data_IF_379199013712
#
_entry.id   IF_379199013712
#
_cell.length_a   1.000
_cell.length_b   1.000
_cell.length_c   1.000
_cell.angle_alpha   90.00
_cell.angle_beta   90.00
_cell.angle_gamma   90.00
#
_symmetry.space_group_name_H-M   'P 1'
#
loop_
_entity.id
_entity.type
_entity.pdbx_description
1 polymer ?
#
# COMPACT_ATOMS: atom_id res chain seq x y z
N UNK A 1 -10.95 -45.06 -6.13
CA UNK A 1 -12.07 -45.30 -6.76
C UNK A 1 -13.06 -44.07 -7.21
N UNK A 2 -13.44 -42.94 -6.86
CA UNK A 2 -14.38 -41.88 -7.06
C UNK A 2 -13.55 -41.21 -7.90
N UNK A 3 -12.23 -41.02 -8.16
CA UNK A 3 -12.13 -40.46 -9.71
C UNK A 3 -12.28 -40.95 -11.05
N UNK A 4 -12.57 -42.63 -10.89
CA UNK A 4 -12.62 -43.67 -11.90
C UNK A 4 -14.42 -43.39 -11.96
N UNK A 5 -14.82 -43.62 -11.45
CA UNK A 5 -16.65 -43.30 -11.33
C UNK A 5 -16.97 -41.99 -11.65
N UNK A 6 -16.42 -41.17 -11.33
CA UNK A 6 -16.52 -39.41 -12.12
C UNK A 6 -16.04 -39.42 -13.39
N UNK A 7 -15.09 -40.03 -14.12
CA UNK A 7 -15.00 -40.08 -16.09
C UNK A 7 -15.37 -40.70 -15.88
N UNK A 8 -16.33 -41.96 -15.83
CA UNK A 8 -17.19 -42.84 -16.27
C UNK A 8 -18.87 -41.92 -16.43
N UNK A 9 -19.00 -41.83 -15.87
CA UNK A 9 -19.93 -40.42 -15.50
C UNK A 9 -19.99 -39.37 -16.36
N UNK A 10 -18.92 -38.57 -16.54
CA UNK A 10 -18.93 -37.58 -17.50
C UNK A 10 -18.72 -38.13 -18.98
N UNK A 11 -18.24 -38.94 -19.51
CA UNK A 11 -18.09 -39.52 -21.06
C UNK A 11 -19.60 -40.17 -21.31
N UNK A 12 -20.46 -40.49 -20.48
CA UNK A 12 -21.95 -40.38 -21.00
C UNK A 12 -22.58 -39.23 -21.60
N UNK A 13 -22.59 -37.95 -21.11
CA UNK A 13 -22.89 -36.98 -21.10
C UNK A 13 -22.33 -36.23 -22.32
N UNK A 14 -20.97 -36.80 -22.42
CA UNK A 14 -20.19 -36.29 -23.96
C UNK A 14 -20.16 -37.29 -24.79
N UNK A 15 -20.72 -38.33 -24.70
CA UNK A 15 -21.22 -39.24 -25.72
C UNK A 15 -22.34 -38.80 -26.72
N UNK A 16 -23.02 -38.41 -26.05
CA UNK A 16 -24.49 -37.65 -25.81
C UNK A 16 -24.38 -36.86 -27.02
N UNK A 17 -23.89 -35.33 -26.60
CA UNK A 17 -23.71 -34.29 -27.51
C UNK A 17 -22.96 -34.79 -28.98
N UNK A 18 -21.93 -35.76 -28.97
CA UNK A 18 -21.24 -36.15 -29.68
C UNK A 18 -21.93 -36.57 -30.73
N UNK A 19 -22.89 -37.55 -30.62
CA UNK A 19 -23.96 -38.28 -31.26
C UNK A 19 -24.88 -37.50 -31.61
N UNK A 20 -25.21 -36.96 -30.78
CA UNK A 20 -26.81 -35.93 -30.97
C UNK A 20 -27.78 -36.91 -31.11
N UNK A 21 -27.86 -38.07 -30.44
CA UNK A 21 -28.72 -39.10 -29.69
C UNK A 21 -30.44 -38.43 -30.11
N UNK A 22 -31.46 -38.83 -30.39
CA UNK A 22 -33.21 -38.72 -30.12
C UNK A 22 -32.96 -39.65 -29.05
N UNK A 23 -34.25 -39.32 -28.05
CA UNK A 23 -34.60 -39.73 -27.03
C UNK A 23 -34.97 -41.58 -27.60
N UNK A 24 -35.55 -41.82 -28.53
CA UNK A 24 -35.52 -43.22 -29.11
C UNK A 24 -34.34 -43.75 -29.22
N UNK A 25 -33.41 -43.26 -29.71
CA UNK A 25 -31.48 -43.74 -29.75
C UNK A 25 -31.01 -44.14 -28.62
N UNK A 26 -31.45 -43.09 -27.81
CA UNK A 26 -31.37 -42.87 -26.23
C UNK A 26 -31.04 -44.28 -25.40
N UNK A 27 -32.46 -44.47 -25.38
CA UNK A 27 -33.55 -45.89 -24.68
C UNK A 27 -32.69 -47.40 -25.61
N UNK A 28 -32.40 -46.82 -27.05
CA UNK A 28 -31.57 -48.25 -27.54
C UNK A 28 -30.22 -48.33 -26.92
N UNK A 29 -29.44 -47.06 -26.29
CA UNK A 29 -27.86 -47.29 -25.74
C UNK A 29 -27.03 -46.68 -26.57
N UNK A 30 -27.92 -45.55 -27.58
CA UNK A 30 -26.84 -44.82 -28.51
C UNK A 30 -26.51 -44.00 -27.98
N UNK A 31 -25.30 -42.73 -28.15
CA UNK A 31 -25.16 -42.03 -27.38
C UNK A 31 -24.58 -41.66 -25.88
N UNK A 32 -24.24 -42.64 -25.11
CA UNK A 32 -24.20 -42.82 -23.69
C UNK A 32 -25.58 -43.04 -23.10
N UNK A 33 -26.59 -43.54 -23.90
CA UNK A 33 -27.60 -44.15 -22.96
C UNK A 33 -28.26 -42.94 -22.40
N UNK A 34 -29.98 -43.24 -22.19
CA UNK A 34 -30.96 -42.80 -21.11
C UNK A 34 -30.00 -41.37 -19.80
N UNK A 35 -29.06 -41.98 -19.85
CA UNK A 35 -28.20 -41.35 -18.50
C UNK A 35 -27.29 -39.82 -19.12
N UNK A 36 -26.60 -40.53 -20.34
CA UNK A 36 -26.13 -39.25 -20.82
C UNK A 36 -27.25 -38.50 -21.55
N UNK A 37 -28.47 -38.79 -22.12
CA UNK A 37 -29.45 -37.70 -22.44
C UNK A 37 -29.99 -37.09 -21.13
N UNK A 38 -30.51 -37.45 -20.15
CA UNK A 38 -30.79 -37.07 -18.91
C UNK A 38 -29.77 -36.46 -18.30
N UNK A 39 -28.61 -36.49 -18.27
CA UNK A 39 -27.56 -35.59 -17.87
C UNK A 39 -27.59 -34.32 -18.98
N UNK A 40 -27.71 -34.30 -20.38
CA UNK A 40 -27.02 -33.29 -20.97
C UNK A 40 -28.17 -32.63 -21.49
N UNK A 41 -29.65 -32.69 -21.82
CA UNK A 41 -30.66 -31.88 -22.03
C UNK A 41 -31.27 -30.96 -21.37
N UNK A 42 -31.27 -31.07 -19.80
CA UNK A 42 -31.58 -30.01 -18.75
C UNK A 42 -30.61 -28.91 -18.66
N UNK A 43 -29.56 -29.42 -18.97
CA UNK A 43 -28.36 -28.57 -19.20
C UNK A 43 -27.93 -27.80 -20.01
N UNK A 44 -28.30 -28.13 -21.05
CA UNK A 44 -28.21 -27.74 -22.59
C UNK A 44 -29.11 -26.64 -22.53
N UNK A 45 -30.72 -27.16 -22.04
CA UNK A 45 -31.51 -26.27 -22.60
C UNK A 45 -31.54 -25.15 -21.01
N UNK A 46 -30.69 -25.23 -19.89
CA UNK A 46 -31.14 -23.85 -19.47
C UNK A 46 -30.16 -23.10 -19.72
N UNK A 47 -28.55 -23.78 -19.78
CA UNK A 47 -27.18 -23.00 -19.75
C UNK A 47 -26.68 -22.77 -21.44
N UNK A 48 -27.56 -23.69 -22.32
CA UNK A 48 -27.07 -23.65 -23.82
C UNK A 48 -25.52 -24.89 -24.23
N UNK A 49 -25.18 -24.82 -24.57
CA UNK A 49 -23.65 -25.98 -25.10
C UNK A 49 -22.57 -25.50 -24.96
N UNK A 50 -22.76 -24.05 -25.19
CA UNK A 50 -21.20 -23.67 -24.22
C UNK A 50 -20.88 -23.84 -23.07
N UNK A 51 -21.63 -23.68 -22.12
CA UNK A 51 -21.77 -23.39 -21.04
C UNK A 51 -21.61 -25.36 -20.53
N UNK A 52 -22.71 -25.69 -20.96
CA UNK A 52 -22.54 -27.26 -20.81
C UNK A 52 -21.24 -28.16 -21.04
N UNK A 53 -21.01 -27.73 -21.93
CA UNK A 53 -19.62 -28.57 -22.67
C UNK A 53 -18.66 -28.24 -21.37
N UNK A 54 -18.78 -26.66 -21.21
CA UNK A 54 -17.56 -26.41 -20.25
C UNK A 54 -17.61 -26.65 -18.81
N UNK A 55 -18.35 -26.93 -17.91
CA UNK A 55 -18.83 -27.74 -16.96
C UNK A 55 -18.67 -29.34 -17.31
N UNK A 56 -19.05 -30.12 -18.01
CA UNK A 56 -18.54 -31.35 -18.07
C UNK A 56 -17.23 -31.30 -18.84
N UNK A 57 -16.37 -30.33 -19.32
CA UNK A 57 -14.59 -30.45 -19.50
C UNK A 57 -13.98 -30.41 -18.27
N UNK A 58 -14.81 -29.43 -17.44
CA UNK A 58 -14.03 -29.32 -16.04
C UNK A 58 -14.13 -30.58 -15.14
N UNK A 59 -15.65 -31.20 -14.91
CA UNK A 59 -15.46 -31.85 -14.29
C UNK A 59 -14.58 -33.28 -14.70
N UNK A 60 -14.54 -33.44 -15.99
CA UNK A 60 -13.61 -34.65 -16.67
C UNK A 60 -12.03 -34.50 -15.90
N UNK A 61 -11.49 -33.48 -16.12
CA UNK A 61 -10.43 -32.88 -15.90
C UNK A 61 -9.78 -33.08 -13.97
N UNK A 62 -11.20 -32.69 -13.70
CA UNK A 62 -11.38 -33.12 -11.55
C UNK A 62 -11.25 -34.38 -11.76
N UNK A 63 -11.86 -35.63 -12.43
CA UNK A 63 -11.90 -36.50 -12.20
C UNK A 63 -10.55 -37.39 -11.99
N UNK A 64 -10.00 -36.96 -13.79
CA UNK A 64 -8.70 -37.15 -13.83
C UNK A 64 -7.78 -36.77 -12.79
N UNK A 65 -7.56 -35.42 -11.99
CA UNK A 65 -6.97 -35.39 -11.16
C UNK A 65 -6.50 -36.15 -9.81
N UNK A 66 -8.23 -36.50 -9.44
CA UNK A 66 -8.76 -37.46 -8.83
C UNK A 66 -8.05 -38.92 -9.00
N UNK A 67 -8.25 -39.15 -10.20
CA UNK A 67 -7.10 -40.41 -10.62
C UNK A 67 -5.58 -41.03 -10.56
N UNK A 68 -5.09 -39.69 -11.12
CA UNK A 68 -3.83 -39.44 -11.26
C UNK A 68 -3.18 -39.15 -10.03
N UNK A 69 -3.60 -38.29 -8.82
CA UNK A 69 -3.37 -37.77 -7.54
C UNK A 69 -2.81 -36.70 -7.54
N UNK A 70 -3.28 -35.92 -9.30
CA UNK A 70 -2.34 -34.97 -9.76
C UNK A 70 -2.96 -33.38 -8.64
N UNK A 71 -1.76 -33.14 -8.07
CA UNK A 71 -2.01 -32.06 -6.94
C UNK A 71 -2.21 -30.73 -7.85
N UNK A 72 -2.51 -29.32 -7.50
CA UNK A 72 -2.26 -27.91 -7.81
C UNK A 72 -1.01 -27.75 -7.64
N UNK A 73 -0.08 -27.96 -7.09
CA UNK A 73 1.23 -27.75 -6.71
C UNK A 73 1.67 -28.41 -7.98
N UNK A 74 1.82 -29.49 -8.21
CA UNK A 74 2.03 -30.46 -9.23
C UNK A 74 1.54 -29.83 -10.72
N UNK A 75 0.69 -29.42 -11.16
CA UNK A 75 -0.13 -28.23 -12.07
C UNK A 75 1.13 -27.22 -12.03
N UNK A 76 1.07 -26.58 -11.52
CA UNK A 76 2.26 -25.63 -11.45
C UNK A 76 3.40 -25.64 -11.76
N UNK A 77 4.32 -26.87 -10.99
CA UNK A 77 5.35 -27.64 -11.69
C UNK A 77 5.63 -28.05 -12.88
N UNK A 78 4.18 -28.24 -13.54
CA UNK A 78 3.85 -28.90 -14.91
C UNK A 78 4.35 -27.75 -16.19
N UNK A 79 3.34 -26.43 -15.16
CA UNK A 79 3.79 -25.43 -16.15
C UNK A 79 5.20 -25.08 -16.42
N UNK A 80 5.85 -24.73 -15.17
CA UNK A 80 6.90 -23.71 -14.98
C UNK A 80 7.95 -25.14 -16.09
N UNK A 81 7.83 -26.26 -16.02
CA UNK A 81 8.86 -27.24 -16.74
C UNK A 81 8.63 -27.16 -17.84
N UNK A 82 6.97 -26.60 -18.98
CA UNK A 82 6.94 -26.54 -19.82
C UNK A 82 7.07 -24.98 -20.49
N UNK A 83 6.95 -24.19 -19.70
CA UNK A 83 8.14 -22.78 -20.06
C UNK A 83 9.18 -22.67 -20.47
N UNK A 84 9.86 -23.80 -19.19
CA UNK A 84 11.43 -24.08 -19.56
C UNK A 84 11.78 -24.81 -20.90
N UNK A 85 10.93 -25.57 -21.41
CA UNK A 85 11.18 -26.58 -22.47
C UNK A 85 10.52 -25.70 -23.70
N UNK A 86 9.68 -24.85 -23.35
CA UNK A 86 9.19 -23.91 -24.84
C UNK A 86 10.57 -22.82 -24.87
N UNK A 87 11.22 -22.23 -23.33
CA UNK A 87 12.55 -21.66 -24.16
C UNK A 87 13.70 -21.85 -24.32
N UNK A 88 13.87 -23.18 -24.31
CA UNK A 88 14.65 -24.21 -24.93
C UNK A 88 14.48 -24.09 -26.36
N UNK A 89 13.12 -24.38 -27.03
CA UNK A 89 12.92 -24.62 -28.36
C UNK A 89 13.00 -23.49 -29.17
N UNK A 90 13.22 -22.19 -27.99
CA UNK A 90 13.08 -21.00 -28.20
C UNK A 90 14.75 -20.59 -28.62
N UNK A 91 15.46 -21.04 -27.61
CA UNK A 91 16.76 -21.28 -27.88
C UNK A 91 17.63 -22.24 -29.31
N UNK A 92 17.02 -23.20 -29.60
CA UNK A 92 17.37 -23.66 -30.69
C UNK A 92 17.12 -22.87 -31.90
N UNK A 93 16.28 -22.46 -32.39
CA UNK A 93 15.37 -21.60 -33.30
C UNK A 93 16.58 -20.09 -33.41
N UNK A 94 17.12 -19.66 -32.42
CA UNK A 94 17.79 -18.38 -32.46
C UNK A 94 19.50 -18.74 -32.92
N UNK A 95 19.98 -17.69 -33.91
CA UNK A 95 21.05 -18.17 -34.41
C UNK A 95 22.50 -17.69 -34.07
N UNK A 96 23.19 -18.45 -33.62
CA UNK A 96 24.22 -18.75 -32.79
C UNK A 96 25.32 -17.88 -32.75
N UNK A 97 25.30 -16.76 -32.13
CA UNK A 97 26.53 -16.33 -31.71
C UNK A 97 27.36 -16.96 -30.87
N UNK A 98 28.49 -17.01 -31.42
CA UNK A 98 29.89 -17.51 -30.89
C UNK A 98 30.22 -16.99 -29.35
N UNK A 99 31.01 -17.91 -28.13
CA UNK A 99 31.01 -17.67 -27.27
C UNK A 99 32.75 -16.80 -26.86
N UNK A 100 32.67 -15.97 -26.47
CA UNK A 100 34.10 -15.58 -26.04
C UNK A 100 34.32 -16.31 -24.95
N UNK A 101 35.35 -16.92 -24.63
CA UNK A 101 35.95 -17.58 -23.65
C UNK A 101 36.61 -16.88 -22.36
N UNK A 102 36.14 -16.85 -21.09
CA UNK A 102 36.81 -16.26 -19.99
C UNK A 102 36.23 -17.34 -18.78
N UNK A 103 37.24 -17.69 -18.50
CA UNK A 103 37.73 -18.47 -17.45
C UNK A 103 36.91 -18.06 -15.81
N UNK A 104 36.05 -18.69 -15.78
CA UNK A 104 35.21 -18.73 -14.23
C UNK A 104 36.83 -19.27 -13.23
N UNK A 105 37.21 -18.98 -12.42
CA UNK A 105 37.70 -19.25 -10.97
C UNK A 105 36.48 -18.74 -10.03
N UNK A 106 35.77 -19.44 -9.60
CA UNK A 106 34.63 -18.72 -8.54
C UNK A 106 34.97 -18.51 -6.85
N UNK A 107 35.46 -17.59 -7.03
CA UNK A 107 35.27 -17.25 -5.58
C UNK A 107 33.99 -16.99 -4.84
N UNK A 108 33.86 -18.14 -3.87
CA UNK A 108 32.85 -18.26 -3.52
C UNK A 108 32.69 -17.19 -2.08
N UNK A 109 32.44 -15.44 -1.95
CA UNK A 109 31.95 -15.21 -1.29
C UNK A 109 30.81 -15.32 -0.06
N UNK A 110 30.90 -15.67 1.24
CA UNK A 110 30.29 -15.87 2.10
C UNK A 110 29.13 -14.53 2.28
N UNK A 111 28.15 -15.07 2.28
CA UNK A 111 26.65 -14.13 2.59
C UNK A 111 26.75 -13.29 3.60
N UNK A 112 26.74 -12.00 3.71
CA UNK A 112 26.99 -11.21 4.98
C UNK A 112 25.33 -11.54 5.82
N UNK A 113 26.40 -11.99 6.95
CA UNK A 113 24.71 -11.90 8.20
C UNK A 113 23.65 -11.09 8.14
N UNK A 114 22.52 -11.31 8.19
CA UNK A 114 21.36 -10.27 8.02
C UNK A 114 21.90 -9.34 9.47
N UNK A 115 21.67 -8.12 8.84
CA UNK A 115 21.77 -7.11 10.01
C UNK A 115 20.67 -7.35 11.01
N UNK A 116 20.75 -7.53 12.54
CA UNK A 116 19.65 -7.15 13.85
C UNK A 116 18.37 -6.49 12.82
N UNK A 117 17.13 -6.67 13.52
CA UNK A 117 15.80 -6.41 13.16
C UNK A 117 16.03 -4.89 14.14
N UNK A 118 16.51 -4.18 14.33
CA UNK A 118 16.82 -3.02 14.93
C UNK A 118 14.91 -2.16 15.08
N UNK A 119 14.33 -2.31 15.82
CA UNK A 119 12.76 -1.68 16.22
C UNK A 119 12.81 -0.41 15.39
N UNK A 120 11.84 0.01 14.41
CA UNK A 120 11.68 1.22 13.98
C UNK A 120 10.99 1.72 15.41
N UNK A 121 11.11 2.12 15.95
CA UNK A 121 10.67 3.19 16.68
C UNK A 121 10.87 4.73 16.82
N UNK A 122 11.68 4.92 16.30
CA UNK A 122 12.23 6.49 16.22
C UNK A 122 11.82 6.56 14.44
N UNK A 123 10.79 7.21 14.06
CA UNK A 123 10.37 8.11 13.65
C UNK A 123 10.96 9.66 14.57
N UNK A 124 11.99 10.10 14.13
CA UNK A 124 12.34 11.41 14.82
C UNK A 124 11.30 12.84 15.36
N UNK A 125 10.46 12.79 16.27
CA UNK A 125 9.30 13.79 16.20
C UNK A 125 10.50 14.83 17.14
N UNK A 126 10.87 15.70 16.31
CA UNK A 126 12.03 16.60 17.33
C UNK A 126 10.77 17.63 17.80
N UNK A 127 11.03 17.67 19.16
CA UNK A 127 9.88 18.63 19.70
C UNK A 127 10.53 19.76 19.11
N UNK A 128 9.68 21.41 18.94
CA UNK A 128 10.10 22.29 18.49
C UNK A 128 10.75 23.19 19.57
N UNK A 129 11.76 23.18 20.19
CA UNK A 129 12.58 24.28 20.80
C UNK A 129 12.81 25.92 20.11
N UNK A 130 11.81 26.51 20.32
CA UNK A 130 11.56 27.99 19.98
C UNK A 130 13.19 28.91 19.53
N UNK A 131 13.61 28.05 18.33
CA UNK A 131 14.71 29.45 17.91
C UNK A 131 14.56 30.46 17.17
N UNK A 132 14.24 31.85 17.81
CA UNK A 132 14.18 33.06 16.81
C UNK A 132 14.73 33.25 15.27
N UNK A 133 13.90 33.35 13.89
CA UNK A 133 14.36 33.17 12.84
C UNK A 133 15.68 33.95 12.35
N UNK A 134 16.65 33.78 12.40
CA UNK A 134 17.90 34.39 12.18
C UNK A 134 18.09 33.81 10.54
N UNK A 135 17.85 34.25 9.49
CA UNK A 135 17.93 34.42 8.41
C UNK A 135 19.05 33.39 7.56
N UNK A 136 19.36 32.55 7.57
CA UNK A 136 20.84 32.04 6.91
C UNK A 136 20.73 31.01 6.24
N UNK A 137 19.24 31.28 4.93
CA UNK A 137 19.23 30.42 3.45
C UNK A 137 20.35 30.17 3.52
N UNK A 138 20.88 29.00 3.10
CA UNK A 138 22.05 28.50 2.39
C UNK A 138 21.30 28.82 0.86
N UNK A 139 22.29 29.11 0.00
CA UNK A 139 21.62 29.88 -1.50
C UNK A 139 21.52 28.74 -1.93
N UNK A 140 20.52 28.13 -2.37
CA UNK A 140 19.95 26.98 -3.28
C UNK A 140 20.70 27.50 -4.78
N UNK A 141 21.22 26.64 -5.66
CA UNK A 141 21.42 27.09 -6.89
C UNK A 141 20.87 27.68 -7.78
N UNK A 142 21.40 28.84 -8.66
CA UNK A 142 20.71 29.85 -9.38
C UNK A 142 20.10 28.49 -11.09
N UNK A 143 20.53 27.28 -10.96
CA UNK A 143 19.86 26.90 -11.47
C UNK A 143 19.30 25.56 -11.34
N UNK A 144 18.39 25.92 -9.93
CA UNK A 144 17.25 25.32 -9.68
C UNK A 144 16.34 26.05 -9.90
N UNK A 145 14.63 25.75 -9.76
CA UNK A 145 13.61 26.37 -9.63
C UNK A 145 13.26 27.20 -8.62
N UNK A 146 13.04 28.62 -9.17
CA UNK A 146 12.65 29.29 -7.44
C UNK A 146 11.45 28.87 -6.75
N UNK A 147 11.57 28.59 -5.75
CA UNK A 147 10.63 28.55 -4.53
C UNK A 147 8.69 29.47 -4.93
N UNK A 148 9.39 30.19 -5.40
CA UNK A 148 8.31 30.79 -5.45
C UNK A 148 7.27 30.75 -6.77
N UNK A 149 7.46 29.86 -7.80
CA UNK A 149 6.62 29.07 -8.68
C UNK A 149 5.61 28.61 -7.62
N UNK A 150 5.90 27.93 -6.74
CA UNK A 150 4.76 27.48 -5.77
C UNK A 150 4.02 28.23 -4.82
N UNK A 151 2.80 28.10 -4.58
CA UNK A 151 1.61 28.73 -3.71
C UNK A 151 1.92 28.89 -2.34
N UNK A 152 2.17 29.78 -1.46
CA UNK A 152 2.27 29.87 -0.56
C UNK A 152 1.03 29.32 0.42
N UNK A 153 1.45 29.33 2.02
CA UNK A 153 0.59 28.13 2.66
C UNK A 153 -0.14 29.91 3.08
N UNK A 154 -1.46 29.66 3.19
CA UNK A 154 -3.06 30.57 4.17
C UNK A 154 -2.67 30.03 5.32
N UNK A 155 -2.60 30.74 6.53
CA UNK A 155 -2.44 30.45 8.14
C UNK A 155 -4.54 30.34 7.99
N UNK A 156 -4.85 29.58 8.41
CA UNK A 156 -6.08 28.77 9.00
C UNK A 156 -5.76 28.94 10.28
N UNK A 157 -6.33 29.86 11.11
CA UNK A 157 -6.09 29.16 12.92
C UNK A 157 -7.29 28.69 12.98
N UNK A 158 -7.93 27.74 13.74
CA UNK A 158 -9.08 27.53 14.35
C UNK A 158 -9.12 28.67 15.93
N UNK A 159 -10.46 29.13 15.83
CA UNK A 159 -10.77 30.05 17.38
C UNK A 159 -10.54 29.81 18.14
N UNK A 160 -9.68 30.01 19.31
CA UNK A 160 -9.84 29.35 20.78
C UNK A 160 -10.92 29.25 21.16
N UNK A 161 -12.32 29.99 20.83
CA UNK A 161 -13.59 29.57 21.40
C UNK A 161 -14.27 28.13 20.83
N UNK A 162 -13.77 28.04 19.48
CA UNK A 162 -14.07 26.43 19.15
C UNK A 162 -13.37 25.16 20.19
N UNK A 163 -12.02 25.76 20.26
CA UNK A 163 -11.07 24.54 21.01
C UNK A 163 -12.41 24.36 22.30
N UNK A 164 -12.40 25.13 23.05
CA UNK A 164 -12.64 25.37 24.18
C UNK A 164 -13.81 24.35 24.46
N UNK A 165 -15.17 25.24 23.26
CA UNK A 165 -15.91 24.28 23.38
C UNK A 165 -16.12 22.94 23.16
N UNK A 166 -15.25 22.07 22.34
CA UNK A 166 -14.46 20.73 22.13
C UNK A 166 -14.55 20.27 22.74
N UNK A 167 -13.41 20.63 23.67
CA UNK A 167 -13.23 20.21 25.34
C UNK A 167 -13.77 20.21 26.18
N UNK A 168 -14.46 21.04 26.67
CA UNK A 168 -16.00 20.83 27.42
C UNK A 168 -16.67 19.64 27.38
N UNK A 169 -17.29 19.70 25.50
CA UNK A 169 -18.24 18.49 25.03
C UNK A 169 -17.17 17.44 25.30
N UNK A 170 -15.91 17.02 25.25
CA UNK A 170 -15.61 15.53 25.28
C UNK A 170 -15.42 15.36 27.22
N UNK A 171 -14.92 16.05 27.77
CA UNK A 171 -15.09 15.76 29.09
C UNK A 171 -16.73 15.44 29.77
N UNK A 172 -17.54 16.66 29.20
CA UNK A 172 -18.66 16.17 29.77
C UNK A 172 -19.41 14.92 29.44
N UNK A 173 -19.43 14.19 27.77
CA UNK A 173 -19.68 12.98 27.33
C UNK A 173 -19.04 12.10 28.28
N UNK A 174 -17.75 11.88 28.22
CA UNK A 174 -17.27 10.93 28.94
C UNK A 174 -17.68 11.06 30.58
N UNK A 175 -17.94 11.93 31.59
CA UNK A 175 -18.50 12.21 32.47
C UNK A 175 -19.65 11.26 32.78
N UNK A 176 -20.45 11.83 31.68
CA UNK A 176 -22.40 11.11 31.74
C UNK A 176 -22.04 9.73 31.56
N UNK A 177 -20.75 9.25 30.57
CA UNK A 177 -20.91 7.54 30.33
C UNK A 177 -19.91 7.10 31.82
N UNK A 178 -19.49 7.82 32.45
CA UNK A 178 -19.24 7.56 33.97
C UNK A 178 -17.63 7.27 33.60
N UNK A 179 -16.99 7.68 33.17
CA UNK A 179 -15.61 7.92 33.00
C UNK A 179 -14.82 9.36 33.03
N UNK A 180 -15.09 9.69 34.22
CA UNK A 180 -14.53 10.82 34.45
C UNK A 180 -12.78 10.93 33.63
N UNK A 181 -12.96 12.30 32.93
CA UNK A 181 -11.19 12.70 32.40
C UNK A 181 -11.07 14.20 31.96
N UNK A 182 -9.90 14.39 32.07
CA UNK A 182 -9.69 15.78 31.87
C UNK A 182 -8.61 15.62 30.22
N UNK A 183 -8.92 17.28 29.72
CA UNK A 183 -8.19 17.32 28.54
C UNK A 183 -7.36 18.01 29.30
N UNK A 184 -5.66 17.42 28.81
CA UNK A 184 -4.81 18.44 29.47
C UNK A 184 -4.24 18.86 28.64
N UNK A 185 -4.00 18.22 27.27
CA UNK A 185 -3.21 18.89 26.05
C UNK A 185 -3.90 19.63 24.75
N UNK A 186 -3.37 20.41 24.02
CA UNK A 186 -4.41 20.04 23.39
C UNK A 186 -3.79 20.59 21.77
N UNK A 187 -3.43 20.09 20.60
CA UNK A 187 -2.90 20.23 19.44
C UNK A 187 -3.57 20.58 18.17
N UNK A 188 -3.47 21.60 17.71
CA UNK A 188 -4.51 22.15 16.35
C UNK A 188 -3.36 22.12 15.32
N UNK A 189 -4.18 20.77 14.75
CA UNK A 189 -3.47 20.65 12.97
C UNK A 189 -4.02 20.92 11.91
N UNK A 190 -3.63 21.14 10.64
CA UNK A 190 -4.33 21.63 9.20
C UNK A 190 -5.71 21.14 9.42
N UNK A 191 -6.10 19.37 9.39
CA UNK A 191 -6.85 18.53 9.17
C UNK A 191 -7.89 18.25 10.57
N UNK A 192 -7.06 17.90 11.45
CA UNK A 192 -7.84 17.57 12.71
C UNK A 192 -7.18 18.15 14.04
N UNK A 193 -7.52 18.09 15.01
CA UNK A 193 -7.09 18.69 16.26
C UNK A 193 -6.96 17.82 17.55
N UNK A 194 -6.03 17.57 18.24
CA UNK A 194 -5.67 16.31 18.66
C UNK A 194 -6.19 17.04 20.12
N UNK A 195 -6.92 16.37 20.86
CA UNK A 195 -7.02 16.64 22.24
C UNK A 195 -6.48 15.42 23.29
N UNK A 196 -5.80 15.71 24.00
CA UNK A 196 -4.88 14.67 24.70
C UNK A 196 -5.73 14.85 26.43
N UNK A 197 -6.31 13.50 26.58
CA UNK A 197 -7.09 13.19 27.29
C UNK A 197 -6.70 12.09 28.73
N UNK A 198 -6.00 13.13 30.07
CA UNK A 198 -5.91 12.21 31.00
C UNK A 198 -7.31 11.26 31.48
N UNK A 199 -7.01 10.07 31.63
CA UNK A 199 -8.16 9.75 32.71
C UNK A 199 -7.93 9.93 33.70
N UNK A 200 -9.66 10.28 34.64
CA UNK A 200 -9.42 9.83 35.80
C UNK A 200 -9.94 9.14 36.63
N UNK A 201 -10.59 8.93 37.90
CA UNK A 201 -10.24 7.69 38.93
C UNK A 201 -12.19 7.71 39.06
N UNK A 202 -12.66 6.74 39.17
CA UNK A 202 -13.94 6.13 39.81
C UNK A 202 -13.89 5.25 40.80
N UNK A 203 -14.42 5.89 41.89
CA UNK A 203 -15.02 4.73 42.82
C UNK A 203 -16.27 3.85 42.48
N UNK A 204 -15.48 2.48 43.00
CA UNK A 204 -16.22 1.53 43.27
C UNK A 204 -15.53 0.42 44.43
N UNK A 205 -16.94 0.20 45.11
CA UNK A 205 -17.15 -0.72 46.19
C UNK A 205 -16.49 -1.84 45.65
N UNK A 206 -15.63 -2.43 46.65
CA UNK A 206 -14.80 -3.72 46.65
C UNK A 206 -16.12 -4.51 47.61
N UNK A 207 -15.37 -5.97 47.39
CA UNK A 207 -16.25 -6.90 47.90
C UNK A 207 -16.53 -6.90 49.14
N UNK A 208 -15.48 -6.23 49.88
CA UNK A 208 -15.54 -5.89 51.40
C UNK A 208 -16.62 -4.70 51.63
N UNK A 209 -17.18 -4.33 50.94
CA UNK A 209 -17.89 -2.79 50.96
C UNK A 209 -17.35 -1.43 51.10
N UNK A 210 -15.78 -1.58 51.14
CA UNK A 210 -15.05 -0.55 50.97
C UNK A 210 -14.51 0.64 49.82
N UNK A 211 -15.18 1.56 49.72
CA UNK A 211 -14.47 2.71 48.78
C UNK A 211 -13.49 2.66 48.18
N UNK A 212 -12.69 1.87 46.58
CA UNK A 212 -11.52 2.03 46.23
C UNK A 212 -11.70 2.85 44.87
N UNK A 213 -10.58 3.54 44.71
CA UNK A 213 -10.30 4.30 43.78
C UNK A 213 -9.50 3.52 42.57
N UNK A 214 -10.24 3.53 41.44
CA UNK A 214 -9.90 2.63 40.30
C UNK A 214 -9.82 3.38 39.31
N UNK A 215 -8.58 3.81 38.73
CA UNK A 215 -8.38 4.55 37.36
C UNK A 215 -8.93 4.02 36.17
N UNK A 216 -9.97 5.20 35.61
CA UNK A 216 -10.61 4.86 34.04
C UNK A 216 -9.52 3.95 33.30
N UNK A 217 -10.29 3.01 32.46
CA UNK A 217 -9.70 1.87 32.09
C UNK A 217 -9.62 2.57 30.59
N UNK A 218 -7.99 2.94 29.44
CA UNK A 218 -8.06 3.10 28.76
C UNK A 218 -9.11 2.55 27.17
N UNK A 219 -9.30 1.05 27.37
CA UNK A 219 -10.46 0.90 26.37
C UNK A 219 -11.86 1.44 26.82
N UNK A 220 -11.84 1.64 28.06
CA UNK A 220 -13.44 2.10 28.37
C UNK A 220 -13.46 3.24 27.14
N UNK A 221 -12.40 4.23 27.26
CA UNK A 221 -12.39 5.76 26.73
C UNK A 221 -12.76 5.36 25.10
N UNK A 222 -11.59 4.21 24.90
CA UNK A 222 -11.61 3.79 23.51
C UNK A 222 -12.77 3.69 22.70
N UNK A 223 -13.62 2.57 23.53
CA UNK A 223 -14.92 2.08 23.26
C UNK A 223 -15.93 3.47 22.83
N UNK A 224 -16.06 4.48 23.33
CA UNK A 224 -16.47 5.33 23.05
C UNK A 224 -16.74 6.18 22.32
N UNK A 225 -15.56 5.74 21.18
CA UNK A 225 -15.61 6.87 19.85
C UNK A 225 -16.90 7.20 19.03
N UNK A 226 -17.61 5.98 18.96
CA UNK A 226 -19.24 6.42 18.23
C UNK A 226 -20.04 7.67 19.30
N UNK A 227 -19.80 7.37 20.23
CA UNK A 227 -21.09 8.36 21.20
C UNK A 227 -20.13 9.97 20.98
N UNK A 228 -18.73 9.64 21.43
CA UNK A 228 -18.21 10.92 21.09
C UNK A 228 -18.17 11.63 19.63
N UNK A 229 -18.32 10.59 18.84
CA UNK A 229 -17.97 11.69 17.70
C UNK A 229 -19.68 11.82 17.26
N UNK A 230 -20.47 11.13 17.43
CA UNK A 230 -22.01 11.98 17.62
C UNK A 230 -22.29 13.29 18.22
N UNK A 231 -21.22 13.26 19.78
CA UNK A 231 -21.11 14.44 20.67
C UNK A 231 -20.72 15.66 19.95
N UNK A 232 -19.32 15.39 19.67
CA UNK A 232 -18.62 16.51 18.73
C UNK A 232 -19.10 16.57 17.03
N UNK A 233 -20.51 15.99 16.72
CA UNK A 233 -20.86 16.30 15.11
C UNK A 233 -19.96 15.98 14.30
N UNK A 234 -18.95 15.10 14.58
CA UNK A 234 -17.88 14.81 13.54
C UNK A 234 -18.49 13.19 13.10
N UNK A 235 -17.97 13.58 10.97
CA UNK A 235 -18.45 11.86 10.72
C UNK A 235 -17.84 10.55 11.39
N UNK A 236 -16.26 11.46 11.70
CA UNK A 236 -15.24 9.64 12.66
C UNK A 236 -14.26 10.80 13.01
N UNK A 237 -14.30 10.02 14.13
CA UNK A 237 -12.78 9.91 15.34
C UNK A 237 -11.69 9.21 15.32
N UNK A 238 -10.73 9.55 15.62
CA UNK A 238 -9.74 8.92 15.50
C UNK A 238 -9.33 8.74 17.19
N UNK A 239 -9.13 7.61 17.95
CA UNK A 239 -8.68 7.84 19.20
C UNK A 239 -7.04 6.34 19.11
N UNK A 240 -6.22 7.48 19.66
CA UNK A 240 -4.46 6.75 19.70
C UNK A 240 -4.67 6.60 21.37
N UNK A 241 -4.80 5.61 21.68
CA UNK A 241 -4.36 4.74 23.16
C UNK A 241 -3.94 3.94 24.00
N UNK A 242 -2.79 4.13 23.93
CA UNK A 242 -2.15 5.74 24.52
C UNK A 242 -0.91 5.83 23.60
N UNK A 243 -1.15 7.80 23.70
CA UNK A 243 -0.41 8.01 23.50
C UNK A 243 1.38 7.84 23.79
N UNK A 244 1.89 7.53 22.58
CA UNK A 244 3.36 7.05 23.04
C UNK A 244 4.31 7.65 23.86
N UNK A 245 5.13 7.68 24.49
CA UNK A 245 5.53 8.39 25.63
C UNK A 245 4.76 8.77 26.68
N UNK A 246 4.08 8.83 26.60
CA UNK A 246 2.80 9.57 27.38
C UNK A 246 1.58 8.81 27.96
N UNK A 247 0.94 9.80 29.31
CA UNK A 247 0.56 8.97 30.20
C UNK A 247 -1.30 9.53 29.82
N UNK A 248 -1.43 9.96 28.56
CA UNK A 248 -2.75 10.20 28.19
C UNK A 248 -3.46 9.37 26.71
N UNK A 249 -4.79 9.47 26.66
CA UNK A 249 -5.44 9.58 25.52
C UNK A 249 -5.78 9.90 24.40
N UNK A 250 -5.20 10.66 23.50
CA UNK A 250 -5.18 11.11 22.05
C UNK A 250 -6.72 10.97 21.37
N UNK A 251 -7.57 12.02 21.35
CA UNK A 251 -8.76 12.08 20.59
C UNK A 251 -8.87 13.21 19.45
N UNK A 252 -8.34 12.66 18.05
CA UNK A 252 -8.48 13.20 16.71
C UNK A 252 -9.67 13.81 16.90
N UNK A 253 -9.75 14.98 16.37
CA UNK A 253 -11.37 15.36 15.95
C UNK A 253 -11.11 16.10 15.02
N UNK A 254 -12.01 16.14 13.62
CA UNK A 254 -11.59 16.80 12.30
C UNK A 254 -12.32 18.48 13.10
N UNK A 255 -11.32 19.06 12.00
CA UNK A 255 -11.38 20.31 12.43
C UNK A 255 -12.97 20.70 11.71
N UNK A 256 -13.80 22.21 11.71
CA UNK A 256 -14.73 22.51 10.94
C UNK A 256 -14.57 22.90 9.46
N UNK A 257 -13.06 23.72 9.43
CA UNK A 257 -12.56 24.18 8.04
C UNK A 257 -10.94 23.19 8.34
N UNK A 258 -11.36 22.65 7.29
CA UNK A 258 -9.37 22.05 6.84
C UNK A 258 -8.57 23.19 5.68
N UNK A 259 -7.57 23.20 6.53
CA UNK A 259 -6.11 23.98 5.93
C UNK A 259 -6.03 23.26 5.02
N UNK A 260 -5.54 23.52 3.94
CA UNK A 260 -4.50 23.19 2.18
C UNK A 260 -3.28 23.21 2.86
N UNK A 261 -2.52 22.18 3.24
CA UNK A 261 -0.70 22.22 3.29
C UNK A 261 -0.19 22.11 1.68
N UNK A 262 0.72 23.22 2.08
CA UNK A 262 1.39 23.57 0.39
C UNK A 262 2.40 22.75 0.94
N UNK A 263 2.65 22.57 -0.31
CA UNK A 263 4.40 21.87 -0.56
C UNK A 263 5.55 23.09 -0.23
N UNK A 264 5.41 24.40 -0.63
CA UNK A 264 6.32 25.22 -0.33
C UNK A 264 6.62 25.63 1.16
N UNK A 265 5.46 25.63 2.02
CA UNK A 265 5.71 25.83 3.49
C UNK A 265 6.55 24.24 4.13
N UNK A 266 6.79 23.57 3.73
CA UNK A 266 7.59 21.84 4.27
C UNK A 266 8.52 22.26 3.69
N UNK A 267 8.53 23.34 2.52
CA UNK A 267 10.20 22.92 1.66
C UNK A 267 10.65 24.03 2.31
N UNK A 268 10.20 24.91 2.72
CA UNK A 268 10.71 26.31 3.31
C UNK A 268 11.49 26.28 4.98
N UNK A 269 10.56 25.13 5.53
CA UNK A 269 11.00 24.82 7.06
C UNK A 269 12.33 24.39 7.68
N UNK A 270 12.13 24.60 8.76
CA UNK A 270 13.94 23.89 9.23
C UNK A 270 14.01 22.36 9.16
N UNK A 271 12.79 21.69 9.19
CA UNK A 271 12.95 20.12 9.37
C UNK A 271 13.47 19.91 7.64
N UNK A 272 13.10 20.39 6.58
CA UNK A 272 13.52 20.35 5.52
C UNK A 272 14.69 20.77 4.93
N UNK A 273 15.03 21.55 5.69
CA UNK A 273 16.67 22.34 5.36
C UNK A 273 17.58 21.83 6.22
N UNK A 274 17.64 20.64 7.46
CA UNK A 274 18.44 20.50 8.19
C UNK A 274 18.54 19.00 7.68
N UNK A 275 17.85 18.55 6.26
CA UNK A 275 18.54 17.10 5.99
C UNK A 275 18.96 16.83 5.10
N UNK A 276 19.83 18.09 4.36
CA UNK A 276 21.02 18.30 3.62
C UNK A 276 21.05 17.28 2.75
N UNK A 277 20.15 16.18 2.33
CA UNK A 277 20.89 15.56 1.60
C UNK A 277 19.75 15.79 0.12
N UNK A 278 20.30 14.92 -1.07
CA UNK A 278 19.69 15.15 -2.26
C UNK A 278 18.31 14.65 -2.63
N UNK A 279 18.09 13.67 -1.42
CA UNK A 279 17.03 12.71 -2.18
C UNK A 279 16.03 13.31 -0.48
N UNK A 280 16.19 14.61 -0.38
CA UNK A 280 15.15 14.93 0.94
C UNK A 280 13.82 15.41 0.05
N UNK A 281 12.87 15.21 0.97
CA UNK A 281 11.58 15.32 0.73
C UNK A 281 10.12 15.07 1.54
N UNK A 282 9.50 16.25 0.94
CA UNK A 282 8.61 16.97 1.77
C UNK A 282 7.42 16.17 1.97
N UNK A 283 6.86 15.64 2.52
CA UNK A 283 5.68 14.73 3.08
C UNK A 283 4.25 15.89 3.40
N UNK A 284 4.47 16.41 4.14
CA UNK A 284 3.50 17.11 4.66
C UNK A 284 3.76 17.98 6.15
N UNK A 285 2.64 17.72 6.55
CA UNK A 285 2.38 18.10 8.54
C UNK A 285 1.79 17.02 9.09
N UNK A 286 2.14 17.38 10.31
CA UNK A 286 1.65 16.59 11.00
C UNK A 286 0.34 16.77 12.04
N UNK A 287 -0.43 15.75 13.08
CA UNK A 287 -1.60 16.41 13.67
C UNK A 287 -1.35 17.44 14.66
N UNK A 288 -0.13 18.44 14.62
CA UNK A 288 0.10 19.45 15.15
C UNK A 288 0.47 20.80 14.43
N UNK A 289 0.35 20.08 13.13
CA UNK A 289 0.56 20.96 11.95
C UNK A 289 2.51 21.62 11.74
N UNK A 290 3.28 20.66 12.82
CA UNK A 290 4.69 21.04 12.23
C UNK A 290 5.06 20.07 10.92
N UNK A 291 6.11 20.88 10.16
CA UNK A 291 6.48 20.10 9.09
C UNK A 291 6.93 19.32 9.02
N UNK A 292 6.71 17.93 8.39
CA UNK A 292 7.52 16.96 8.20
C UNK A 292 7.96 16.64 6.94
N UNK A 293 9.84 16.38 7.16
CA UNK A 293 10.27 16.18 5.87
C UNK A 293 11.36 14.42 6.13
N UNK A 294 11.02 13.88 5.23
CA UNK A 294 12.08 12.53 4.91
C UNK A 294 12.86 12.53 4.37
N UNK A 295 14.29 11.80 4.63
CA UNK A 295 15.70 11.19 3.68
C UNK A 295 15.25 9.95 2.93
N UNK A 296 14.77 9.65 1.91
CA UNK A 296 14.74 8.72 0.96
C UNK A 296 15.99 7.63 0.86
N UNK A 297 16.99 8.20 0.90
CA UNK A 297 17.89 7.37 1.71
C UNK A 297 18.18 6.62 2.54
N UNK A 298 17.63 6.71 3.59
CA UNK A 298 17.51 6.50 4.82
C UNK A 298 16.76 5.48 4.82
N UNK A 299 15.32 5.59 3.87
CA UNK A 299 14.45 4.31 3.91
C UNK A 299 14.85 4.68 2.47
N UNK A 300 15.62 3.45 1.72
CA UNK A 300 15.97 3.75 0.30
C UNK A 300 14.81 2.67 -0.57
N UNK A 301 13.82 2.06 -0.44
CA UNK A 301 13.21 1.85 -1.09
C UNK A 301 11.33 2.23 -0.44
N UNK A 302 10.18 2.86 -0.60
CA UNK A 302 9.01 3.81 -0.45
C UNK A 302 7.59 2.67 -1.07
N UNK A 303 7.11 2.42 -0.29
CA UNK A 303 5.58 1.98 -0.62
C UNK A 303 4.42 3.21 -0.42
N UNK A 304 3.63 3.03 -1.64
CA UNK A 304 2.60 4.13 -1.45
C UNK A 304 1.88 3.46 -2.08
N UNK A 305 0.67 3.28 -1.15
CA UNK A 305 -1.08 2.80 -1.38
C UNK A 305 -2.09 3.90 -0.85
N UNK A 306 -3.33 3.38 -1.40
CA UNK A 306 -4.04 4.38 -0.90
C UNK A 306 -5.49 4.15 -2.22
N UNK A 307 -6.71 4.35 -1.90
CA UNK A 307 -8.24 3.82 -2.91
C UNK A 307 -7.75 5.66 -4.01
N UNK A 308 -8.66 5.66 -4.87
CA UNK A 308 -9.22 6.54 -5.49
C UNK A 308 -9.34 7.66 -4.49
N UNK A 309 -9.10 9.06 -4.65
CA UNK A 309 -9.07 9.94 -3.78
C UNK A 309 -8.60 10.55 -2.63
N UNK A 310 -7.98 9.54 -2.43
CA UNK A 310 -7.19 9.40 -0.95
C UNK A 310 -6.11 10.27 -1.11
N UNK A 311 -5.66 10.66 -1.93
CA UNK A 311 -4.84 12.00 -2.09
C UNK A 311 -2.94 10.90 -3.20
N UNK A 312 -2.76 9.65 -3.26
CA UNK A 312 -1.82 8.97 -3.93
C UNK A 312 -1.26 9.63 -4.71
N UNK A 313 -1.51 10.18 -5.95
CA UNK A 313 -1.56 11.24 -6.84
C UNK A 313 -0.89 12.40 -6.36
N UNK A 314 -1.61 12.75 -5.80
CA UNK A 314 -0.91 14.31 -5.68
C UNK A 314 0.53 13.72 -4.57
N UNK A 315 0.32 12.78 -3.47
CA UNK A 315 1.67 12.79 -2.71
C UNK A 315 2.38 12.35 -3.83
N UNK A 316 2.89 11.69 -5.38
CA UNK A 316 3.45 11.24 -6.21
C UNK A 316 3.91 12.30 -6.72
N UNK A 317 3.29 13.50 -6.97
CA UNK A 317 3.72 14.40 -7.62
C UNK A 317 4.27 15.32 -6.30
N UNK A 318 3.79 15.71 -5.38
CA UNK A 318 5.09 16.58 -4.66
C UNK A 318 6.15 15.81 -4.32
N UNK A 319 6.08 14.35 -3.95
CA UNK A 319 7.71 13.58 -4.10
C UNK A 319 8.30 14.37 -5.16
N UNK A 320 8.14 13.77 -6.51
CA UNK A 320 8.56 14.18 -7.35
C UNK A 320 9.35 15.68 -7.78
N UNK A 321 7.82 16.80 -7.69
CA UNK A 321 8.32 17.79 -7.24
C UNK A 321 9.18 18.86 -6.93
N UNK A 322 9.26 18.10 -5.32
CA UNK A 322 10.69 18.03 -4.57
C UNK A 322 12.10 17.62 -4.74
N UNK A 323 11.96 15.93 -5.47
CA UNK A 323 13.11 15.92 -5.71
C UNK A 323 14.05 17.01 -7.19
N UNK A 324 12.88 17.35 -8.03
CA UNK A 324 13.24 18.29 -9.12
C UNK A 324 13.43 19.47 -8.93
N UNK A 325 12.92 20.42 -7.59
CA UNK A 325 13.31 21.37 -7.07
C UNK A 325 14.91 21.47 -6.19
N UNK A 326 15.01 19.89 -5.45
CA UNK A 326 16.08 20.03 -4.85
C UNK A 326 17.44 19.93 -5.71
N UNK A 327 17.11 19.17 -7.01
CA UNK A 327 18.39 18.23 -7.55
C UNK A 327 18.61 18.82 -8.50
N UNK A 328 19.75 19.54 -9.36
CA UNK A 328 19.81 19.52 -10.70
C UNK A 328 20.35 18.06 -11.35
N UNK A 329 20.33 17.84 -13.09
CA UNK A 329 19.91 16.45 -13.71
C UNK A 329 21.32 15.72 -13.32
N UNK A 330 22.55 16.76 -13.50
CA UNK A 330 23.75 16.06 -13.04
C UNK A 330 23.95 15.30 -12.06
N UNK A 331 22.47 15.53 -10.81
CA UNK A 331 22.80 14.77 -9.31
C UNK A 331 21.71 13.67 -9.08
N UNK A 332 20.49 13.91 -10.35
CA UNK A 332 19.03 12.98 -9.74
C UNK A 332 18.71 13.10 -11.35
N UNK A 333 18.75 11.14 -11.51
CA UNK A 333 17.78 10.91 -12.35
C UNK A 333 17.00 9.88 -12.19
N UNK A 334 15.61 10.56 -13.07
CA UNK A 334 14.81 9.32 -12.91
C UNK A 334 14.35 8.87 -13.99
N UNK A 335 13.60 7.82 -13.49
CA UNK A 335 13.17 6.93 -14.53
C UNK A 335 11.47 6.41 -13.79
N UNK A 336 10.63 6.75 -14.98
CA UNK A 336 9.03 6.75 -14.59
C UNK A 336 8.69 5.67 -15.37
N UNK A 337 7.91 5.09 -14.73
CA UNK A 337 6.60 3.68 -15.36
C UNK A 337 5.31 3.93 -15.00
N UNK A 338 4.31 4.16 -15.92
CA UNK A 338 3.14 4.52 -15.96
C UNK A 338 2.20 3.79 -16.39
N UNK A 339 1.73 2.65 -16.61
CA UNK A 339 0.97 1.46 -17.36
C UNK A 339 -0.31 1.83 -17.92
N UNK A 340 -0.60 2.98 -16.65
CA UNK A 340 -2.12 3.34 -16.68
C UNK A 340 -2.26 4.75 -17.24
N UNK A 341 -1.30 5.26 -17.80
CA UNK A 341 -1.00 7.09 -18.77
C UNK A 341 -1.95 8.17 -18.04
N UNK A 342 -1.93 7.95 -16.73
CA UNK A 342 -2.84 8.82 -15.80
C UNK A 342 -2.21 9.83 -15.32
N UNK A 343 -1.44 9.21 -14.37
CA UNK A 343 -0.31 10.11 -13.27
C UNK A 343 1.32 10.58 -13.73
N UNK A 344 2.16 10.38 -14.17
CA UNK A 344 3.47 9.87 -14.75
C UNK A 344 3.76 11.20 -15.97
N UNK A 345 2.83 10.88 -16.95
CA UNK A 345 2.92 10.96 -18.09
C UNK A 345 3.39 12.54 -18.62
N UNK A 346 2.41 13.52 -17.72
CA UNK A 346 2.56 14.49 -17.79
C UNK A 346 4.53 15.00 -17.14
N UNK A 347 5.30 14.77 -16.83
CA UNK A 347 6.33 14.71 -16.35
C UNK A 347 7.33 14.24 -17.66
N UNK A 348 7.09 14.17 -18.21
CA UNK A 348 7.75 14.26 -20.28
C UNK A 348 8.23 15.18 -20.77
N UNK A 349 9.90 15.43 -21.24
CA UNK A 349 10.01 16.57 -20.94
C UNK A 349 11.14 17.21 -19.63
N UNK A 350 11.09 16.44 -18.97
CA UNK A 350 11.55 17.33 -17.84
C UNK A 350 13.24 16.49 -18.35
N UNK A 351 14.24 17.31 -17.32
CA UNK A 351 15.59 17.15 -18.26
C UNK A 351 16.59 16.03 -16.89
N UNK A 352 15.81 15.54 -15.83
CA UNK A 352 16.00 14.30 -15.10
C UNK A 352 15.54 12.90 -15.52
N UNK A 353 14.94 13.17 -16.54
CA UNK A 353 14.21 11.81 -16.86
C UNK A 353 14.89 10.95 -17.90
N UNK A 354 15.09 9.80 -17.71
CA UNK A 354 16.27 9.09 -18.41
C UNK A 354 14.89 8.61 -19.46
N UNK A 355 14.92 9.04 -20.66
CA UNK A 355 13.94 8.78 -21.87
C UNK A 355 12.94 9.62 -21.34
N UNK A 356 11.88 8.61 -21.81
CA UNK A 356 10.16 9.05 -21.31
C UNK A 356 9.38 8.07 -20.37
N UNK A 357 8.43 8.59 -20.23
CA UNK A 357 7.64 7.81 -19.08
C UNK A 357 7.60 6.83 -19.95
N UNK A 358 7.75 5.26 -19.52
CA UNK A 358 7.34 4.23 -19.55
C UNK A 358 6.09 3.59 -19.61
N UNK A 359 5.48 3.51 -20.40
CA UNK A 359 3.71 3.29 -20.22
C UNK A 359 3.46 1.82 -20.77
N UNK A 360 4.16 1.24 -21.56
CA UNK A 360 4.15 -0.46 -22.06
C UNK A 360 4.75 -1.33 -21.03
N UNK A 361 3.95 -2.19 -19.99
CA UNK A 361 3.80 -2.84 -19.06
C UNK A 361 5.13 -3.94 -19.39
N UNK A 362 5.05 -4.88 -20.29
CA UNK A 362 6.34 -5.30 -20.97
C UNK A 362 7.57 -4.88 -20.78
N UNK A 363 7.86 -3.68 -21.31
CA UNK A 363 8.73 -2.53 -21.59
C UNK A 363 9.72 -2.75 -19.64
N UNK A 364 7.88 -2.77 -19.14
CA UNK A 364 8.76 -2.09 -17.62
C UNK A 364 9.63 -3.28 -17.00
N UNK A 365 10.02 -4.41 -17.11
CA UNK A 365 10.31 -5.54 -17.01
C UNK A 365 11.87 -5.20 -17.42
N UNK A 366 12.22 -4.78 -19.09
CA UNK A 366 13.79 -4.35 -19.41
C UNK A 366 13.86 -3.52 -18.74
N UNK A 367 13.36 -2.21 -18.49
CA UNK A 367 14.05 -0.98 -17.38
C UNK A 367 14.21 -1.74 -16.23
N UNK A 368 13.63 -2.66 -15.69
CA UNK A 368 13.87 -3.19 -14.31
C UNK A 368 15.21 -3.93 -14.05
N UNK A 369 15.49 -4.57 -15.05
CA UNK A 369 16.95 -5.17 -15.60
C UNK A 369 17.78 -4.41 -15.72
N UNK A 370 17.50 -3.34 -16.73
CA UNK A 370 18.58 -2.49 -16.71
C UNK A 370 18.90 -1.76 -15.51
N UNK A 371 17.95 -1.25 -14.66
CA UNK A 371 18.56 -0.97 -13.01
C UNK A 371 19.17 -1.85 -12.25
N UNK A 372 19.23 -3.11 -12.80
CA UNK A 372 19.76 -4.05 -11.43
C UNK A 372 21.26 -4.18 -12.59
N UNK A 373 21.54 -3.84 -13.98
CA UNK A 373 22.60 -3.86 -14.25
C UNK A 373 23.54 -2.69 -14.13
N UNK A 374 22.60 -1.81 -14.12
CA UNK A 374 23.34 -0.36 -13.83
C UNK A 374 23.74 -0.60 -12.30
N UNK A 375 22.93 -1.13 -11.13
CA UNK A 375 23.57 -0.95 -10.04
C UNK A 375 25.38 -1.94 -9.61
N UNK A 376 24.95 -3.13 -10.63
CA UNK A 376 25.99 -3.90 -10.43
C UNK A 376 27.26 -3.39 -10.96
N UNK A 377 27.16 -2.80 -12.27
CA UNK A 377 28.45 -1.54 -12.81
C UNK A 377 28.39 -0.78 -11.76
N UNK A 378 27.80 -0.27 -10.89
CA UNK A 378 28.35 0.88 -9.98
C UNK A 378 29.13 -0.02 -8.48
N UNK A 379 28.27 -1.47 -8.57
CA UNK A 379 29.47 -1.78 -7.29
C UNK A 379 30.95 -1.99 -8.14
N UNK A 380 30.97 -2.48 -8.62
CA UNK A 380 32.32 -2.54 -9.27
C UNK A 380 33.45 -1.70 -9.33
N UNK A 381 32.87 0.00 -9.62
CA UNK A 381 33.12 0.77 -10.13
C UNK A 381 33.46 1.33 -8.83
N UNK A 382 32.76 1.22 -7.35
CA UNK A 382 33.33 1.52 -5.84
C UNK A 382 33.65 0.55 -5.47
N UNK A 383 34.22 -0.63 -6.00
CA UNK A 383 35.23 -1.39 -5.43
C UNK A 383 36.66 -1.48 -6.20
N UNK A 384 36.73 -0.58 -6.88
CA UNK A 384 38.03 -0.40 -7.27
C UNK A 384 38.42 0.82 -6.41
#
# INVERSE_FOLDING_TARGET
MIGFELILLTLLPFSYQISNATLPEAHLGKGGGLVGWALSVPLLDFFGAFLTNSFYLLLLAYGISLMVGFTWDDFLQGLNTLSRRLRQLSQELAPTAQPRTQSKRAVQLPLPDQPPITNHDELLIIEETAVSPKTDSTRRSRKLPPLSILEKSSEVALTTEEIDEKKRIIEETLAHFGLPATVSQIQSGPAVTQFGVEPGYIERIGSDGAPRQQKVRINQIAALRKDLALALAATRLRIQAPVPGQGIVGIEVPNAETAVVRLRSVMQSPAFSRLKTPLAVALGQDVSGAPVAIDLAKMPHLLIAGTTGSGKSVLINTLITCLVFNNTPDKLNLIMIDPKKVELIRFNGLPHLIGTVEVEADRAVGVLRWLTAEMDRRYETFAQ
#
